data_IF_176981183400
#
_entry.id   IF_176981183400
#
_cell.length_a   1.000
_cell.length_b   1.000
_cell.length_c   1.000
_cell.angle_alpha   90.00
_cell.angle_beta   90.00
_cell.angle_gamma   90.00
#
_symmetry.space_group_name_H-M   'P 1'
#
loop_
_entity.id
_entity.type
_entity.pdbx_description
1 polymer ?
#
# COMPACT_ATOMS: atom_id res chain seq x y z
N UNK A 1 12.36 51.64 27.87
CA UNK A 1 11.13 51.32 28.74
C UNK A 1 10.45 49.82 28.58
N UNK A 2 11.15 49.11 29.07
CA UNK A 2 10.84 47.35 29.23
C UNK A 2 9.26 47.24 29.72
N UNK A 3 8.56 46.54 28.93
CA UNK A 3 7.55 45.68 29.11
C UNK A 3 7.46 44.56 29.33
N UNK A 4 7.71 43.34 30.45
CA UNK A 4 7.55 42.43 30.19
C UNK A 4 6.42 41.70 30.56
N UNK A 5 5.76 40.94 29.22
CA UNK A 5 4.21 40.41 29.80
C UNK A 5 4.32 38.84 30.09
N UNK A 6 4.27 38.65 31.83
CA UNK A 6 4.21 37.37 32.50
C UNK A 6 2.68 36.54 31.94
N UNK A 7 2.85 35.28 30.96
CA UNK A 7 1.61 34.39 31.20
C UNK A 7 2.02 33.09 32.04
N UNK A 8 0.55 32.95 32.99
CA UNK A 8 0.38 32.20 34.08
C UNK A 8 -0.20 31.08 33.85
N UNK A 9 0.52 29.88 33.91
CA UNK A 9 0.03 28.47 33.57
C UNK A 9 -0.61 28.28 34.39
N UNK A 10 -1.99 28.19 34.10
CA UNK A 10 -2.82 27.33 35.38
C UNK A 10 -3.24 26.12 34.99
N UNK A 11 -2.43 24.72 35.59
CA UNK A 11 -3.14 23.45 36.01
C UNK A 11 -4.40 23.53 37.07
N UNK A 12 -5.14 22.69 35.96
CA UNK A 12 -6.62 22.30 36.45
C UNK A 12 -6.23 20.42 37.20
N UNK A 13 -5.87 20.27 37.83
CA UNK A 13 -6.16 18.81 38.62
C UNK A 13 -7.51 18.74 38.86
N UNK A 14 -7.98 17.54 38.40
CA UNK A 14 -9.48 16.79 39.47
C UNK A 14 -8.96 16.02 39.46
N UNK A 15 -9.12 15.80 40.99
CA UNK A 15 -9.03 14.33 41.82
C UNK A 15 -10.86 14.00 41.87
N UNK A 16 -11.13 12.38 41.28
CA UNK A 16 -12.23 11.96 41.51
C UNK A 16 -11.87 10.72 42.60
N UNK A 17 -12.69 10.91 43.53
CA UNK A 17 -13.55 10.56 44.89
C UNK A 17 -13.67 8.99 44.51
N UNK A 18 -13.10 7.53 45.05
CA UNK A 18 -13.69 6.66 45.62
C UNK A 18 -14.62 6.44 46.80
N UNK A 19 -15.77 5.98 46.15
CA UNK A 19 -17.32 5.53 47.24
C UNK A 19 -17.35 4.22 46.78
N UNK A 20 -17.19 4.07 47.87
CA UNK A 20 -17.92 1.96 47.91
C UNK A 20 -19.00 2.33 48.96
N UNK A 21 -20.19 1.54 48.83
CA UNK A 21 -20.90 0.87 49.80
C UNK A 21 -21.71 -1.01 49.71
N UNK A 22 -21.24 -0.77 50.32
CA UNK A 22 -21.61 -2.23 50.60
C UNK A 22 -23.60 -2.73 51.05
N UNK A 23 -23.79 -4.11 50.89
CA UNK A 23 -25.60 -3.99 51.53
C UNK A 23 -25.99 -5.00 50.63
N UNK A 24 -25.59 -6.65 51.89
CA UNK A 24 -26.05 -7.51 52.49
C UNK A 24 -27.91 -8.35 52.48
N UNK A 25 -27.35 -9.57 52.23
CA UNK A 25 -28.28 -10.36 52.27
C UNK A 25 -28.93 -11.36 51.34
N UNK A 26 -28.86 -12.18 51.12
CA UNK A 26 -28.81 -13.64 52.10
C UNK A 26 -29.66 -14.89 52.07
N UNK A 27 -29.24 -16.10 52.19
CA UNK A 27 -29.83 -17.03 52.70
C UNK A 27 -30.63 -17.86 51.27
N UNK A 28 -30.06 -19.54 51.23
CA UNK A 28 -30.02 -20.37 51.19
C UNK A 28 -30.52 -21.32 51.26
N UNK A 29 -30.33 -22.70 50.96
CA UNK A 29 -30.59 -23.84 51.26
C UNK A 29 -30.56 -25.37 49.76
N UNK A 30 -29.36 -25.95 49.86
CA UNK A 30 -28.95 -26.88 50.33
C UNK A 30 -30.12 -28.64 49.09
N UNK A 31 -29.45 -28.86 49.08
CA UNK A 31 -29.14 -30.85 48.80
C UNK A 31 -29.19 -31.44 47.97
N UNK A 32 -28.85 -32.37 47.59
CA UNK A 32 -28.44 -33.36 48.49
C UNK A 32 -27.56 -34.55 46.60
N UNK A 33 -26.89 -35.15 47.43
CA UNK A 33 -25.44 -36.26 46.62
C UNK A 33 -26.29 -37.57 46.43
N UNK A 34 -25.93 -38.75 45.44
CA UNK A 34 -25.48 -39.66 45.06
C UNK A 34 -25.07 -39.99 44.08
N UNK A 35 -24.12 -40.13 43.27
CA UNK A 35 -23.39 -41.75 43.77
C UNK A 35 -23.35 -42.54 42.68
N UNK A 36 -22.29 -42.89 42.26
CA UNK A 36 -22.94 -44.30 41.26
C UNK A 36 -21.74 -44.50 40.00
N UNK A 37 -20.81 -44.91 40.50
CA UNK A 37 -19.09 -45.76 39.94
C UNK A 37 -19.69 -46.50 38.96
N UNK A 38 -19.51 -46.83 37.93
CA UNK A 38 -18.83 -48.33 37.04
C UNK A 38 -18.44 -48.50 35.73
N UNK A 39 -16.88 -48.31 35.92
CA UNK A 39 -15.90 -49.31 34.77
C UNK A 39 -16.27 -49.34 33.68
N UNK A 40 -15.35 -49.31 32.85
CA UNK A 40 -15.18 -49.51 31.20
C UNK A 40 -15.36 -50.72 30.52
N UNK A 41 -15.79 -51.06 29.56
CA UNK A 41 -15.78 -51.94 28.43
C UNK A 41 -15.22 -51.21 27.08
N UNK A 42 -14.01 -51.63 25.92
CA UNK A 42 -13.31 -51.48 25.21
C UNK A 42 -14.41 -52.13 24.24
N UNK A 43 -14.27 -51.84 22.92
CA UNK A 43 -14.65 -52.76 21.76
C UNK A 43 -14.35 -51.90 20.21
N UNK A 44 -13.41 -52.17 19.78
CA UNK A 44 -13.24 -51.69 18.38
C UNK A 44 -14.51 -51.54 17.73
N UNK A 45 -14.54 -51.16 16.77
CA UNK A 45 -14.90 -51.08 15.08
C UNK A 45 -15.20 -49.90 14.73
N UNK A 46 -14.11 -49.60 13.76
CA UNK A 46 -14.33 -48.75 12.32
C UNK A 46 -14.90 -48.29 11.44
N UNK A 47 -14.30 -47.55 10.65
CA UNK A 47 -14.88 -47.27 9.32
C UNK A 47 -16.46 -46.75 8.70
N UNK A 48 -16.07 -45.66 8.39
CA UNK A 48 -17.13 -44.95 7.38
C UNK A 48 -18.14 -44.08 8.06
N UNK A 49 -17.74 -42.46 8.35
CA UNK A 49 -18.74 -41.22 7.93
C UNK A 49 -18.18 -40.47 6.98
N UNK A 50 -17.82 -40.53 5.90
CA UNK A 50 -17.63 -39.60 4.73
C UNK A 50 -18.95 -39.42 4.17
N UNK A 51 -19.21 -38.26 4.41
CA UNK A 51 -20.10 -37.66 3.05
C UNK A 51 -21.62 -37.64 3.86
N UNK A 52 -21.76 -36.68 4.38
CA UNK A 52 -23.33 -36.38 4.34
C UNK A 52 -23.53 -35.16 5.38
N UNK A 53 -23.11 -34.06 4.81
CA UNK A 53 -23.36 -32.25 5.24
C UNK A 53 -23.82 -31.66 4.02
N UNK A 54 -25.05 -31.98 3.58
CA UNK A 54 -25.43 -31.46 2.52
C UNK A 54 -27.45 -31.93 3.00
N UNK A 55 -27.77 -30.82 4.13
CA UNK A 55 -28.73 -30.85 4.18
C UNK A 55 -29.32 -30.27 6.14
N UNK A 56 -28.46 -28.79 6.06
CA UNK A 56 -29.19 -27.59 6.62
C UNK A 56 -28.93 -26.20 6.68
N UNK A 57 -29.56 -25.35 6.03
CA UNK A 57 -29.78 -24.16 5.21
C UNK A 57 -28.81 -23.14 6.03
N UNK A 58 -27.82 -23.37 6.60
CA UNK A 58 -26.85 -22.61 7.23
C UNK A 58 -25.80 -21.92 6.61
N UNK A 59 -25.50 -20.73 5.88
CA UNK A 59 -24.77 -19.83 5.29
C UNK A 59 -23.86 -20.10 6.07
N UNK A 60 -22.38 -20.21 5.41
CA UNK A 60 -21.21 -20.01 6.16
C UNK A 60 -20.70 -18.39 5.85
N UNK A 61 -20.54 -17.85 7.14
CA UNK A 61 -20.56 -16.14 6.90
C UNK A 61 -18.83 -16.29 7.12
N UNK A 62 -18.88 -15.35 6.13
CA UNK A 62 -17.46 -14.62 6.08
C UNK A 62 -17.24 -13.48 6.33
N UNK A 63 -16.35 -12.71 7.00
CA UNK A 63 -16.09 -11.60 7.34
C UNK A 63 -14.64 -10.80 6.62
N UNK A 64 -15.24 -9.92 5.75
CA UNK A 64 -14.37 -9.22 4.77
C UNK A 64 -14.26 -7.46 5.52
N UNK A 65 -12.66 -7.23 6.20
CA UNK A 65 -12.82 -5.76 6.49
C UNK A 65 -12.02 -4.92 5.03
N UNK A 66 -12.10 -3.99 4.59
CA UNK A 66 -11.54 -2.77 3.62
C UNK A 66 -11.45 -1.43 4.42
N UNK A 67 -10.49 -0.65 4.20
CA UNK A 67 -10.60 1.00 3.85
C UNK A 67 -10.97 1.21 2.98
N UNK A 68 -11.31 0.28 1.72
CA UNK A 68 -11.50 0.74 0.16
C UNK A 68 -13.25 0.98 0.37
N UNK A 69 -13.77 2.22 0.26
CA UNK A 69 -15.13 2.00 -0.16
C UNK A 69 -15.33 1.35 -1.42
N UNK A 70 -16.05 -0.05 -1.38
CA UNK A 70 -16.71 -0.56 -2.39
C UNK A 70 -18.23 -0.44 -2.51
N UNK A 71 -18.36 -0.47 -4.00
CA UNK A 71 -19.84 -0.25 -4.34
C UNK A 71 -19.93 -2.63 -3.80
N UNK A 72 -21.28 -2.07 -3.02
CA UNK A 72 -21.58 -3.09 -2.10
C UNK A 72 -22.94 -4.16 -2.79
N UNK A 73 -23.02 -3.88 -4.36
CA UNK A 73 -23.71 -4.69 -5.31
C UNK A 73 -22.72 -5.76 -5.36
N UNK A 74 -21.40 -5.35 -5.41
CA UNK A 74 -20.66 -6.92 -5.95
C UNK A 74 -21.08 -8.03 -5.15
N UNK A 75 -20.70 -7.28 -3.45
CA UNK A 75 -21.04 -8.34 -2.25
C UNK A 75 -22.24 -9.16 -2.90
N UNK A 76 -23.19 -8.71 -3.20
CA UNK A 76 -24.74 -9.00 -3.10
C UNK A 76 -24.89 -9.88 -3.87
N UNK A 77 -24.16 -9.80 -5.29
CA UNK A 77 -23.98 -10.47 -6.94
C UNK A 77 -23.05 -12.02 -6.19
N UNK A 78 -22.33 -11.19 -5.43
CA UNK A 78 -21.15 -13.11 -5.22
C UNK A 78 -22.12 -13.99 -3.93
N UNK A 79 -23.18 -12.85 -2.99
CA UNK A 79 -23.44 -13.93 -1.91
C UNK A 79 -24.82 -14.25 -3.21
N UNK A 80 -25.53 -14.12 -4.19
CA UNK A 80 -26.54 -14.81 -4.90
C UNK A 80 -25.99 -15.68 -5.71
N UNK A 81 -24.60 -15.61 -5.64
CA UNK A 81 -24.24 -16.77 -6.85
C UNK A 81 -23.07 -18.01 -5.61
N UNK A 82 -23.27 -17.52 -4.89
CA UNK A 82 -22.70 -18.50 -3.86
C UNK A 82 -23.75 -18.65 -2.63
N UNK A 83 -25.51 -19.63 -2.47
CA UNK A 83 -25.93 -19.61 -1.40
C UNK A 83 -25.54 -19.90 -0.49
N UNK A 84 -24.48 -20.38 -0.32
CA UNK A 84 -23.91 -21.76 0.69
C UNK A 84 -22.71 -20.75 1.36
N UNK A 85 -23.07 -18.94 1.12
CA UNK A 85 -21.87 -18.22 1.93
C UNK A 85 -22.97 -17.01 2.18
N UNK A 86 -22.96 -16.08 3.03
CA UNK A 86 -23.17 -14.92 3.12
C UNK A 86 -21.37 -14.20 3.44
N UNK A 87 -20.95 -13.02 2.77
CA UNK A 87 -20.02 -11.96 2.88
C UNK A 87 -20.62 -11.20 3.77
N UNK A 88 -20.12 -10.97 5.04
CA UNK A 88 -20.62 -9.64 5.80
C UNK A 88 -19.10 -8.38 5.66
N UNK A 89 -19.25 -7.35 5.17
CA UNK A 89 -18.61 -6.38 4.99
C UNK A 89 -18.30 -5.32 5.95
N UNK A 90 -16.51 -4.68 6.57
CA UNK A 90 -16.70 -4.44 7.28
C UNK A 90 -15.66 -3.16 7.03
N UNK A 91 -16.09 -1.90 6.74
CA UNK A 91 -16.24 -0.77 6.54
C UNK A 91 -15.03 0.17 7.40
N UNK A 92 -13.26 -0.37 7.55
CA UNK A 92 -12.12 0.54 8.54
C UNK A 92 -12.11 1.67 7.59
N UNK A 93 -11.81 2.90 9.03
CA UNK A 93 -11.33 4.53 8.30
C UNK A 93 -9.93 4.22 7.59
N UNK A 94 -9.76 4.75 6.43
CA UNK A 94 -8.29 5.24 6.47
C UNK A 94 -7.38 6.31 7.11
N UNK A 95 -7.13 5.53 8.19
CA UNK A 95 -6.41 6.82 9.02
C UNK A 95 -4.61 6.67 8.70
N UNK A 96 -3.94 6.02 7.93
CA UNK A 96 -2.52 5.61 7.89
C UNK A 96 -2.29 4.14 8.70
N UNK A 97 -1.29 4.38 8.92
CA UNK A 97 -0.46 2.62 9.71
C UNK A 97 -1.85 2.46 10.82
N UNK A 98 -2.53 3.14 10.95
CA UNK A 98 -3.00 2.96 12.33
C UNK A 98 -4.17 1.55 11.73
N UNK A 99 -5.05 1.51 10.15
CA UNK A 99 -5.99 0.70 9.75
C UNK A 99 -5.24 -0.56 9.89
N UNK A 100 -3.98 -0.64 9.71
CA UNK A 100 -3.60 -2.20 9.65
C UNK A 100 -3.49 -2.48 10.81
N UNK A 101 -2.80 -1.95 11.79
CA UNK A 101 -2.59 -2.07 13.34
C UNK A 101 -3.67 -2.79 13.76
N UNK A 102 -4.93 -2.00 13.70
CA UNK A 102 -6.26 -2.35 14.27
C UNK A 102 -7.05 -4.01 13.22
N UNK A 103 -6.40 -4.21 12.11
CA UNK A 103 -6.57 -5.66 11.21
C UNK A 103 -5.66 -6.14 11.72
N UNK A 104 -4.67 -6.52 12.59
CA UNK A 104 -3.39 -7.24 12.95
C UNK A 104 -3.90 -7.44 13.99
N UNK A 105 -4.61 -6.66 15.26
CA UNK A 105 -5.11 -6.60 16.67
C UNK A 105 -6.35 -7.74 16.47
N UNK A 106 -7.16 -8.10 15.36
CA UNK A 106 -8.27 -8.42 15.16
C UNK A 106 -7.97 -10.14 14.64
N UNK A 107 -6.95 -9.72 14.05
CA UNK A 107 -6.42 -11.62 13.56
C UNK A 107 -6.10 -12.56 14.24
N UNK A 108 -5.08 -11.69 15.07
CA UNK A 108 -4.19 -12.48 16.66
C UNK A 108 -5.33 -12.52 17.23
N UNK A 109 -6.14 -11.45 17.53
CA UNK A 109 -6.85 -12.01 19.33
C UNK A 109 -8.50 -12.82 18.59
N UNK A 110 -8.31 -13.86 17.69
CA UNK A 110 -9.12 -14.15 17.38
C UNK A 110 -10.80 -14.01 17.12
N UNK A 111 -10.62 -12.29 16.38
CA UNK A 111 -12.13 -12.15 16.04
C UNK A 111 -12.24 -12.82 14.69
N UNK A 112 -13.91 -12.60 14.28
CA UNK A 112 -14.48 -12.55 13.02
C UNK A 112 -13.52 -12.06 12.37
N UNK A 113 -12.59 -12.45 10.99
CA UNK A 113 -11.76 -11.61 10.22
C UNK A 113 -11.64 -13.09 9.15
N UNK A 114 -11.85 -13.19 8.18
CA UNK A 114 -11.40 -14.28 7.09
C UNK A 114 -10.70 -13.98 5.71
N UNK A 115 -10.79 -12.41 5.49
CA UNK A 115 -10.58 -11.63 4.86
C UNK A 115 -10.12 -9.67 4.94
N UNK A 116 -8.68 -9.92 4.92
CA UNK A 116 -8.26 -9.14 4.76
C UNK A 116 -7.33 -8.15 4.01
N UNK A 117 -7.21 -6.49 3.64
CA UNK A 117 -6.15 -6.36 3.16
C UNK A 117 -4.85 -6.16 3.49
N UNK A 118 -3.46 -6.60 2.68
CA UNK A 118 -2.25 -6.01 3.40
C UNK A 118 -1.62 -5.13 1.86
N UNK A 119 -0.93 -4.39 2.67
CA UNK A 119 -0.44 -3.18 1.85
C UNK A 119 1.00 -2.81 2.42
N UNK A 120 1.61 -1.98 1.75
CA UNK A 120 2.87 -2.18 2.11
C UNK A 120 4.05 -2.65 2.71
N UNK A 121 5.27 -2.03 3.06
CA UNK A 121 6.10 -3.31 3.85
C UNK A 121 5.91 -4.08 4.44
N UNK A 122 4.81 -3.69 5.63
CA UNK A 122 4.46 -4.35 6.90
C UNK A 122 3.56 -5.72 6.26
N UNK A 123 3.01 -6.08 5.00
CA UNK A 123 3.11 -6.94 4.59
C UNK A 123 4.03 -8.21 4.71
N UNK A 124 5.03 -8.17 4.10
CA UNK A 124 6.45 -9.10 4.54
C UNK A 124 6.21 -9.64 6.47
N UNK A 125 6.35 -8.47 7.02
CA UNK A 125 6.56 -9.04 8.16
C UNK A 125 5.12 -9.56 9.04
N UNK A 126 4.16 -9.95 8.49
CA UNK A 126 3.04 -9.95 8.28
C UNK A 126 3.32 -11.82 7.83
N UNK A 127 3.50 -12.19 6.89
CA UNK A 127 3.66 -13.24 6.25
C UNK A 127 5.19 -14.17 6.78
N UNK A 128 5.83 -13.14 7.21
CA UNK A 128 7.17 -13.86 7.97
C UNK A 128 6.65 -14.58 9.39
N UNK A 129 5.47 -13.58 9.94
CA UNK A 129 5.34 -14.05 11.46
C UNK A 129 4.16 -15.35 10.91
N UNK A 130 3.77 -15.69 10.14
CA UNK A 130 2.63 -16.57 10.02
C UNK A 130 1.18 -15.95 10.15
N UNK A 131 0.68 -14.75 9.93
CA UNK A 131 -0.75 -14.18 10.32
C UNK A 131 -1.36 -14.47 9.03
N UNK A 132 -0.96 -14.59 7.85
CA UNK A 132 -1.65 -14.95 6.72
C UNK A 132 -1.78 -16.64 6.45
N UNK A 133 -2.74 -16.88 5.88
CA UNK A 133 -2.48 -18.67 5.58
C UNK A 133 -2.00 -18.09 4.09
N UNK A 134 -1.02 -19.76 3.99
CA UNK A 134 -0.48 -19.85 2.57
C UNK A 134 -1.69 -20.08 1.98
N UNK A 135 -2.06 -19.76 0.21
CA UNK A 135 -2.67 -19.84 -0.68
C UNK A 135 -2.54 -21.03 -2.04
N UNK A 136 -1.31 -21.09 -1.63
CA UNK A 136 -0.49 -21.87 -3.20
C UNK A 136 -1.48 -23.30 -3.30
N UNK A 137 -1.38 -23.86 -2.52
CA UNK A 137 -2.78 -25.09 -2.69
C UNK A 137 -3.60 -24.88 -3.67
N UNK A 138 -4.66 -23.35 -3.10
CA UNK A 138 -5.48 -22.89 -3.84
C UNK A 138 -5.53 -22.34 -5.57
N UNK A 139 -3.93 -21.75 -5.46
CA UNK A 139 -3.56 -21.28 -6.43
C UNK A 139 -3.37 -23.14 -7.41
N UNK A 140 -3.07 -23.58 -7.16
CA UNK A 140 -2.52 -25.02 -7.92
C UNK A 140 -4.08 -25.27 -8.29
N UNK A 141 -4.84 -25.42 -7.56
CA UNK A 141 -6.12 -26.48 -7.42
C UNK A 141 -6.39 -25.90 -8.66
N UNK A 142 -6.95 -24.57 -8.72
CA UNK A 142 -7.61 -23.77 -9.43
C UNK A 142 -6.90 -23.12 -10.69
N UNK A 143 -5.48 -24.43 -11.27
CA UNK A 143 -4.83 -23.82 -12.31
C UNK A 143 -4.85 -22.43 -12.39
N UNK A 144 -4.00 -21.67 -11.33
CA UNK A 144 -4.06 -20.27 -11.74
C UNK A 144 -2.66 -20.17 -12.44
N UNK A 145 -2.15 -18.94 -13.07
CA UNK A 145 -0.83 -18.53 -13.50
C UNK A 145 -0.75 -17.31 -13.13
N UNK A 146 -0.40 -17.01 -11.88
CA UNK A 146 -0.02 -16.01 -11.11
C UNK A 146 0.77 -14.89 -11.98
N UNK A 147 2.10 -14.99 -12.92
CA UNK A 147 2.80 -14.22 -13.38
C UNK A 147 2.07 -13.91 -15.02
N UNK A 148 0.93 -14.50 -15.33
CA UNK A 148 0.72 -14.28 -16.39
C UNK A 148 -0.48 -12.82 -16.02
N UNK A 149 -1.22 -13.47 -14.96
CA UNK A 149 -2.29 -12.28 -14.13
C UNK A 149 -1.97 -10.89 -13.83
N UNK A 150 -0.43 -11.30 -12.71
CA UNK A 150 0.10 -9.99 -12.29
C UNK A 150 1.15 -9.59 -12.49
N UNK A 151 2.29 -10.30 -12.96
CA UNK A 151 3.69 -9.72 -13.61
C UNK A 151 4.51 -9.72 -12.05
N UNK A 152 5.26 -8.74 -12.23
CA UNK A 152 6.41 -8.22 -11.46
C UNK A 152 5.61 -8.09 -9.88
N UNK A 153 4.13 -7.82 -9.95
CA UNK A 153 3.90 -7.22 -7.88
C UNK A 153 3.18 -8.26 -7.49
N UNK A 154 3.68 -9.53 -8.03
CA UNK A 154 3.50 -10.73 -7.15
C UNK A 154 4.45 -10.69 -5.63
N UNK A 155 5.89 -9.82 -6.05
CA UNK A 155 6.80 -10.15 -5.06
C UNK A 155 5.75 -8.94 -3.48
N UNK A 156 4.89 -8.78 -3.62
CA UNK A 156 3.88 -8.02 -3.01
C UNK A 156 3.05 -9.26 -1.99
N UNK A 157 2.98 -10.05 -3.26
CA UNK A 157 2.01 -11.33 -2.72
C UNK A 157 2.80 -12.63 -1.60
N UNK A 158 4.34 -12.42 -1.57
CA UNK A 158 4.99 -13.73 -1.82
C UNK A 158 6.35 -13.50 -0.47
N UNK A 159 6.28 -14.75 0.25
CA UNK A 159 7.37 -14.33 0.97
C UNK A 159 7.90 -15.90 1.07
N UNK A 160 9.43 -15.94 0.67
CA UNK A 160 10.37 -16.86 1.02
C UNK A 160 10.04 -18.30 0.14
N UNK A 161 9.27 -18.04 -1.29
CA UNK A 161 8.53 -18.50 -2.32
C UNK A 161 7.27 -19.10 -1.83
N UNK A 162 6.58 -18.71 -0.93
CA UNK A 162 5.45 -18.97 -0.65
C UNK A 162 4.20 -18.23 -0.73
N UNK A 163 2.91 -18.00 -1.48
CA UNK A 163 2.49 -17.37 -1.81
C UNK A 163 0.75 -16.96 -0.44
N UNK A 164 1.11 -15.60 -0.11
CA UNK A 164 0.13 -15.50 1.35
C UNK A 164 -1.20 -14.62 0.62
N UNK A 165 -1.38 -13.84 -0.86
CA UNK A 165 -2.42 -12.73 -0.80
C UNK A 165 -2.40 -13.36 -2.41
N UNK A 166 -3.65 -12.42 -2.69
CA UNK A 166 -4.30 -12.32 -4.04
C UNK A 166 -4.27 -10.93 -4.25
N UNK A 167 -3.46 -10.00 -5.59
CA UNK A 167 -3.08 -8.67 -5.69
C UNK A 167 -4.72 -8.13 -5.97
N UNK A 168 -5.25 -7.32 -5.62
CA UNK A 168 -6.37 -7.15 -5.98
C UNK A 168 -6.52 -5.63 -6.44
N UNK A 169 -5.31 -4.62 -6.02
CA UNK A 169 -5.41 -3.29 -6.68
C UNK A 169 -3.76 -2.93 -6.42
N UNK A 170 -3.05 -2.47 -7.11
CA UNK A 170 -1.66 -1.95 -7.25
C UNK A 170 -1.68 -0.02 -7.63
N UNK A 171 -0.36 0.43 -7.14
CA UNK A 171 0.19 1.65 -7.69
C UNK A 171 0.95 1.65 -8.63
N UNK A 172 0.38 2.45 -9.71
CA UNK A 172 1.58 2.73 -10.53
C UNK A 172 2.55 4.14 -10.66
N UNK A 173 3.68 4.21 -9.98
CA UNK A 173 3.80 5.55 -10.09
C UNK A 173 4.18 5.91 -10.96
N UNK A 174 4.21 7.49 -11.16
CA UNK A 174 4.34 8.14 -13.05
C UNK A 174 4.82 9.59 -12.39
N UNK A 175 5.13 10.30 -13.37
CA UNK A 175 5.11 11.47 -13.54
C UNK A 175 3.73 12.33 -13.93
N UNK A 176 2.67 12.85 -13.14
CA UNK A 176 1.61 13.50 -13.59
C UNK A 176 2.06 15.09 -13.69
N UNK A 177 1.85 15.66 -14.64
CA UNK A 177 1.77 16.89 -15.47
C UNK A 177 0.35 17.87 -15.41
N UNK A 178 0.59 19.34 -15.44
CA UNK A 178 -0.25 20.32 -16.37
C UNK A 178 0.02 20.40 -17.41
N UNK A 179 -1.06 19.87 -18.45
CA UNK A 179 -0.38 19.73 -19.82
C UNK A 179 -0.60 21.40 -20.24
N UNK A 180 -1.55 22.35 -20.01
CA UNK A 180 -1.62 23.88 -20.04
C UNK A 180 -0.57 24.80 -19.37
N UNK A 181 0.07 24.51 -18.32
CA UNK A 181 1.57 24.79 -18.35
C UNK A 181 2.64 24.07 -19.07
N UNK A 182 2.51 22.93 -19.75
CA UNK A 182 3.54 22.73 -20.76
C UNK A 182 3.46 23.43 -22.12
N UNK A 183 1.82 23.15 -22.91
CA UNK A 183 1.52 23.95 -23.96
C UNK A 183 2.10 25.80 -23.71
N UNK A 184 1.85 26.23 -22.30
CA UNK A 184 2.52 27.78 -22.24
C UNK A 184 3.73 28.13 -22.39
N UNK A 185 4.39 27.07 -21.98
CA UNK A 185 5.72 27.09 -22.32
C UNK A 185 6.34 26.86 -23.67
N UNK A 186 5.68 25.82 -24.40
CA UNK A 186 6.14 25.51 -25.58
C UNK A 186 6.95 24.54 -25.33
N UNK A 187 6.56 23.37 -24.08
CA UNK A 187 7.48 21.86 -24.28
C UNK A 187 6.30 20.91 -24.80
N UNK A 188 6.90 20.00 -25.36
CA UNK A 188 6.76 19.34 -25.75
C UNK A 188 5.74 17.96 -24.34
N UNK A 189 4.78 17.20 -25.01
CA UNK A 189 4.48 16.21 -23.15
C UNK A 189 5.65 15.14 -23.55
N UNK A 190 5.91 14.77 -22.65
CA UNK A 190 6.52 13.39 -22.08
C UNK A 190 6.41 12.28 -21.97
N UNK A 191 6.75 11.30 -23.09
CA UNK A 191 6.57 10.07 -23.83
C UNK A 191 7.11 9.14 -23.46
N UNK A 192 8.05 8.81 -21.98
CA UNK A 192 8.78 7.89 -21.82
C UNK A 192 10.27 8.08 -21.91
N UNK A 193 10.49 8.75 -22.91
CA UNK A 193 12.08 8.25 -23.49
C UNK A 193 12.76 9.49 -22.33
N UNK A 194 12.86 10.36 -22.02
CA UNK A 194 12.88 11.23 -21.18
C UNK A 194 13.97 10.99 -19.71
N UNK A 195 15.27 11.18 -19.60
CA UNK A 195 16.11 11.64 -18.49
C UNK A 195 15.46 12.27 -17.52
N UNK A 196 16.40 11.82 -16.52
CA UNK A 196 16.08 12.82 -15.15
C UNK A 196 16.70 13.92 -15.47
N UNK A 197 17.75 14.47 -16.41
CA UNK A 197 18.86 15.81 -16.74
C UNK A 197 17.30 16.43 -17.34
N UNK A 198 16.57 15.91 -18.43
CA UNK A 198 15.61 16.65 -18.75
C UNK A 198 14.40 16.99 -18.17
N UNK A 199 14.00 15.86 -17.04
CA UNK A 199 12.79 16.62 -16.73
C UNK A 199 13.58 17.39 -15.76
N UNK A 200 14.77 17.37 -15.33
CA UNK A 200 14.79 18.96 -14.05
C UNK A 200 15.50 20.55 -15.01
N UNK A 201 15.59 19.61 -16.32
CA UNK A 201 15.51 21.01 -17.54
C UNK A 201 14.33 21.50 -17.48
N UNK A 202 13.20 20.67 -17.74
CA UNK A 202 12.01 20.89 -17.66
C UNK A 202 11.12 21.66 -16.67
N UNK A 203 11.74 21.17 -15.31
CA UNK A 203 11.25 21.76 -14.13
C UNK A 203 11.71 23.46 -14.16
N UNK A 204 13.04 23.76 -14.07
CA UNK A 204 13.64 24.75 -14.59
C UNK A 204 12.87 25.55 -15.56
N UNK A 205 11.96 25.16 -16.48
CA UNK A 205 11.27 26.03 -17.31
C UNK A 205 9.89 26.32 -16.89
N UNK A 206 9.40 25.52 -15.75
CA UNK A 206 8.65 25.38 -15.35
C UNK A 206 8.28 26.16 -13.77
N UNK A 207 9.04 26.45 -13.50
CA UNK A 207 9.20 27.28 -12.01
C UNK A 207 8.97 28.80 -12.61
N UNK A 208 7.95 29.59 -11.62
CA UNK A 208 7.97 31.03 -11.69
C UNK A 208 7.08 31.46 -10.26
N UNK A 209 7.31 32.59 -10.94
CA UNK A 209 6.95 33.57 -9.42
C UNK A 209 7.52 33.24 -8.27
N UNK A 210 7.41 34.37 -7.40
CA UNK A 210 8.22 34.77 -6.19
C UNK A 210 7.27 34.47 -4.74
N UNK A 211 7.49 33.89 -3.39
CA UNK A 211 6.83 34.04 -2.81
C UNK A 211 5.12 33.41 -2.67
N UNK A 212 4.23 34.10 -2.56
CA UNK A 212 2.79 33.03 -2.34
C UNK A 212 2.39 33.02 -3.53
N UNK A 213 3.05 33.41 -4.55
CA UNK A 213 2.82 33.74 -6.02
C UNK A 213 3.95 32.33 -6.75
N UNK A 214 4.67 31.74 -6.27
CA UNK A 214 5.39 30.57 -6.66
C UNK A 214 4.98 29.51 -7.12
N UNK A 215 5.04 29.00 -8.24
CA UNK A 215 4.65 27.71 -9.07
C UNK A 215 6.39 27.11 -8.87
N UNK A 216 6.14 25.86 -8.51
CA UNK A 216 6.95 24.82 -8.43
C UNK A 216 7.59 24.05 -9.97
N UNK A 217 8.38 24.01 -10.43
CA UNK A 217 8.16 23.19 -11.92
C UNK A 217 7.75 21.49 -11.46
N UNK A 218 8.64 21.46 -9.87
CA UNK A 218 8.12 20.20 -9.97
C UNK A 218 7.52 19.65 -8.39
N UNK A 219 7.20 18.36 -7.73
CA UNK A 219 6.93 18.14 -6.77
C UNK A 219 7.26 16.60 -6.47
N UNK A 220 8.11 16.14 -5.45
CA UNK A 220 8.37 14.94 -4.60
C UNK A 220 7.81 14.48 -3.34
N UNK A 221 7.11 13.76 -3.10
CA UNK A 221 7.15 13.80 -1.35
C UNK A 221 7.70 13.12 -0.74
N UNK A 222 7.88 13.21 0.94
CA UNK A 222 8.98 12.82 1.45
C UNK A 222 8.81 10.95 1.76
N UNK A 223 8.10 10.28 1.46
CA UNK A 223 8.03 8.63 1.51
C UNK A 223 8.47 8.42 0.09
N UNK A 224 9.66 7.88 0.66
CA UNK A 224 10.60 6.64 -0.60
C UNK A 224 10.62 6.94 -2.26
N UNK A 225 9.79 8.25 -2.54
CA UNK A 225 9.13 8.81 -3.87
C UNK A 225 10.75 8.74 -4.74
N UNK A 226 11.88 9.46 -3.46
CA UNK A 226 12.92 9.39 -4.45
C UNK A 226 14.02 8.81 -4.90
N UNK A 227 13.28 7.50 -4.52
CA UNK A 227 13.78 5.93 -4.90
C UNK A 227 12.95 5.32 -5.78
N UNK A 228 12.21 5.92 -6.53
CA UNK A 228 11.09 4.96 -7.49
C UNK A 228 11.52 4.43 -8.40
N UNK A 229 12.48 5.08 -9.67
CA UNK A 229 13.34 4.84 -10.53
C UNK A 229 14.40 4.65 -10.59
N UNK A 230 14.78 3.74 -9.03
CA UNK A 230 16.14 3.12 -9.63
C UNK A 230 15.95 1.88 -9.42
N UNK A 231 14.76 1.53 -9.52
CA UNK A 231 14.79 -0.73 -9.27
C UNK A 231 15.08 -0.93 -10.42
N UNK A 232 14.85 -2.47 -10.27
CA UNK A 232 15.43 -3.50 -11.37
C UNK A 232 16.89 -3.32 -12.20
N UNK A 233 16.79 -2.32 -13.43
CA UNK A 233 17.74 -2.48 -14.50
C UNK A 233 19.16 -1.68 -13.55
N UNK A 234 18.98 -0.78 -13.33
CA UNK A 234 20.31 0.05 -12.88
C UNK A 234 20.16 -0.76 -11.48
N UNK A 235 19.76 -0.24 -10.32
CA UNK A 235 20.05 -1.03 -8.87
C UNK A 235 19.29 -1.84 -8.33
N UNK A 236 18.65 -3.21 -9.03
CA UNK A 236 18.20 -3.62 -7.64
C UNK A 236 18.53 -3.85 -6.11
N UNK A 237 17.14 -3.76 -5.39
CA UNK A 237 17.26 -3.89 -3.77
C UNK A 237 17.98 -4.71 -3.17
N UNK A 238 18.29 -5.78 -3.58
CA UNK A 238 19.34 -7.16 -3.31
C UNK A 238 20.33 -7.61 -4.34
N UNK A 239 21.40 -7.31 -3.80
CA UNK A 239 22.44 -8.33 -4.71
C UNK A 239 22.32 -9.75 -4.87
N UNK A 240 22.84 -10.23 -5.77
CA UNK A 240 22.49 -12.01 -6.62
C UNK A 240 22.68 -12.71 -5.29
N UNK A 241 23.37 -12.49 -3.91
CA UNK A 241 23.76 -13.22 -3.45
C UNK A 241 22.61 -13.09 -1.83
N UNK A 242 21.50 -12.34 -1.93
CA UNK A 242 20.20 -11.47 -1.50
C UNK A 242 20.73 -10.53 0.22
N UNK A 243 21.87 -9.29 -0.39
CA UNK A 243 22.43 -8.43 0.67
C UNK A 243 21.76 -7.55 0.07
N UNK A 244 21.96 -6.54 1.04
CA UNK A 244 21.20 -4.94 0.67
C UNK A 244 22.16 -4.59 -0.06
N UNK A 245 21.56 -4.03 -1.49
CA UNK A 245 22.48 -3.17 -2.36
C UNK A 245 22.30 -1.97 -2.39
N UNK A 246 22.07 -0.98 -1.76
CA UNK A 246 21.54 0.65 -1.37
C UNK A 246 22.67 1.19 -1.73
N UNK A 247 23.85 0.26 -1.49
CA UNK A 247 25.11 1.42 -1.74
C UNK A 247 25.27 1.34 -3.66
N UNK A 248 24.74 0.78 -4.13
CA UNK A 248 25.12 0.99 -5.39
C UNK A 248 24.80 2.42 -6.36
N UNK A 249 25.43 3.00 -7.21
CA UNK A 249 25.29 4.22 -7.44
C UNK A 249 23.78 4.52 -7.97
N UNK A 250 23.02 4.36 -8.35
CA UNK A 250 21.57 4.38 -8.41
C UNK A 250 21.28 5.20 -7.42
N UNK A 251 20.93 4.49 -6.38
CA UNK A 251 20.25 5.12 -5.10
C UNK A 251 21.28 6.08 -4.57
N UNK A 252 22.46 6.11 -4.67
CA UNK A 252 23.19 7.36 -4.52
C UNK A 252 22.77 8.81 -5.34
N UNK A 253 23.28 8.11 -6.61
CA UNK A 253 22.39 9.86 -7.86
C UNK A 253 20.98 9.71 -7.65
N UNK A 254 20.49 8.90 -6.77
CA UNK A 254 18.73 9.33 -6.73
C UNK A 254 18.48 9.96 -5.84
N UNK A 255 19.31 10.03 -4.45
CA UNK A 255 19.32 10.88 -3.39
C UNK A 255 19.97 12.20 -3.68
N UNK A 256 21.01 12.38 -3.95
CA UNK A 256 21.47 13.59 -4.82
C UNK A 256 20.81 14.27 -6.02
N UNK A 257 20.43 14.08 -6.71
CA UNK A 257 19.19 14.68 -7.90
C UNK A 257 18.09 15.06 -7.07
N UNK A 258 17.36 14.31 -6.27
CA UNK A 258 16.26 15.04 -4.54
C UNK A 258 16.97 15.85 -4.24
N UNK A 259 17.78 16.30 -3.94
CA UNK A 259 19.04 16.59 -3.25
C UNK A 259 19.14 18.61 -3.97
N UNK A 260 19.28 18.17 -5.25
CA UNK A 260 19.71 19.04 -6.17
C UNK A 260 18.73 20.04 -6.70
N UNK A 261 17.43 19.13 -6.74
CA UNK A 261 16.01 19.96 -6.93
C UNK A 261 15.34 20.72 -6.23
N UNK A 262 15.72 20.37 -4.54
CA UNK A 262 15.34 20.90 -3.89
C UNK A 262 16.62 21.77 -3.60
N UNK A 263 18.16 21.98 -3.65
CA UNK A 263 18.14 23.02 -3.62
C UNK A 263 18.30 24.26 -4.89
N UNK A 264 18.00 23.55 -6.15
CA UNK A 264 17.53 24.88 -7.11
C UNK A 264 16.50 25.90 -7.11
N UNK A 265 15.25 25.11 -5.39
CA UNK A 265 13.76 25.51 -5.38
C UNK A 265 13.12 25.27 -6.25
N UNK A 266 13.57 24.21 -7.23
CA UNK A 266 12.21 23.23 -8.09
C UNK A 266 11.25 22.93 -7.42
N UNK A 267 11.55 22.83 -6.19
CA UNK A 267 10.18 21.73 -5.73
C UNK A 267 9.98 22.34 -4.06
N UNK A 268 9.53 22.36 -3.05
CA UNK A 268 9.28 22.44 -2.26
C UNK A 268 10.13 21.28 -1.17
N UNK A 269 11.53 21.88 -0.52
CA UNK A 269 12.64 20.92 -0.08
C UNK A 269 11.99 20.12 1.04
N UNK A 270 12.82 19.01 1.11
CA UNK A 270 11.97 17.87 1.68
C UNK A 270 11.76 18.26 2.90
N UNK A 271 12.88 18.96 4.37
CA UNK A 271 12.45 19.50 5.15
C UNK A 271 11.59 20.76 5.39
N UNK A 272 11.02 21.35 4.23
CA UNK A 272 9.63 21.97 4.16
C UNK A 272 8.40 21.03 4.03
N UNK A 273 8.37 19.99 3.39
CA UNK A 273 7.26 19.36 3.25
C UNK A 273 7.23 18.92 4.60
N UNK A 274 7.92 18.17 5.13
CA UNK A 274 7.75 17.68 6.60
C UNK A 274 6.95 19.37 7.75
N UNK A 275 7.96 20.27 7.96
CA UNK A 275 7.19 21.17 8.64
C UNK A 275 6.32 21.99 8.34
N UNK A 276 5.76 21.83 6.99
CA UNK A 276 4.59 22.25 6.73
C UNK A 276 3.22 21.75 6.53
N UNK A 277 3.50 19.94 6.27
CA UNK A 277 3.09 18.79 6.24
C UNK A 277 2.38 18.83 4.37
N UNK A 278 2.76 19.67 4.03
CA UNK A 278 2.31 19.76 2.86
C UNK A 278 1.82 18.48 2.11
N UNK A 279 0.85 18.47 1.54
CA UNK A 279 0.02 17.68 0.68
C UNK A 279 0.20 17.38 -0.84
N UNK A 280 0.59 16.82 -1.59
CA UNK A 280 1.40 16.57 -3.08
C UNK A 280 0.02 16.77 -3.80
N UNK A 281 -0.78 16.22 -3.38
CA UNK A 281 -2.44 16.11 -4.06
C UNK A 281 -2.95 17.96 -4.32
N UNK A 282 -3.41 18.38 -3.27
CA UNK A 282 -3.29 19.89 -2.99
C UNK A 282 -1.89 20.24 -3.75
N UNK A 283 -0.90 19.88 -3.76
CA UNK A 283 -0.23 21.30 -3.92
C UNK A 283 -0.10 21.16 -5.81
N UNK A 284 -0.57 19.72 -6.13
CA UNK A 284 -0.52 19.76 -7.74
C UNK A 284 -1.83 20.46 -8.37
N UNK A 285 -3.11 19.72 -7.72
CA UNK A 285 -4.13 20.34 -8.15
C UNK A 285 -4.83 21.42 -7.84
N UNK A 286 -3.88 21.91 -6.47
CA UNK A 286 -3.70 23.65 -6.36
C UNK A 286 -3.32 24.23 -7.20
N UNK A 287 -2.60 23.83 -8.23
CA UNK A 287 -1.57 24.69 -9.45
C UNK A 287 -0.47 25.32 -9.02
N UNK A 288 -0.45 24.39 -7.66
CA UNK A 288 1.23 25.11 -7.09
C UNK A 288 2.90 25.03 -7.84
N UNK A 289 2.80 23.08 -8.60
CA UNK A 289 3.17 22.76 -9.44
C UNK A 289 3.21 22.17 -10.56
N UNK A 290 4.06 22.21 -11.53
CA UNK A 290 3.72 21.77 -12.98
C UNK A 290 3.39 20.42 -13.01
N UNK A 291 4.81 19.71 -12.04
CA UNK A 291 4.36 18.31 -12.67
C UNK A 291 4.54 17.96 -10.84
N UNK A 292 4.06 16.64 -10.90
CA UNK A 292 4.25 15.61 -9.59
C UNK A 292 3.81 14.10 -9.64
N UNK A 293 5.40 13.59 -8.56
CA UNK A 293 5.63 12.10 -8.73
C UNK A 293 4.72 11.43 -7.77
N UNK A 294 3.73 11.04 -8.46
CA UNK A 294 2.37 10.47 -7.60
C UNK A 294 2.30 9.54 -7.97
N UNK A 295 1.43 8.06 -7.69
CA UNK A 295 1.01 6.44 -8.01
C UNK A 295 -0.53 7.20 -8.75
N UNK A 296 -0.98 6.35 -9.50
CA UNK A 296 -2.44 6.10 -10.04
C UNK A 296 -3.03 5.98 -8.82
N UNK A 297 -3.24 6.18 -7.56
CA UNK A 297 -4.00 6.46 -6.86
C UNK A 297 -4.63 8.25 -6.80
N UNK A 298 -4.22 8.54 -7.51
CA UNK A 298 -4.26 10.37 -7.69
C UNK A 298 -5.47 10.45 -8.28
N UNK A 299 -5.74 9.44 -9.32
CA UNK A 299 -7.13 9.81 -10.36
C UNK A 299 -8.43 9.97 -9.43
N UNK A 300 -8.44 9.38 -7.60
CA UNK A 300 -9.57 9.52 -7.31
C UNK A 300 -9.69 10.66 -6.58
N UNK A 301 -8.36 12.09 -6.29
CA UNK A 301 -8.63 12.94 -5.82
C UNK A 301 -8.67 13.68 -7.36
N UNK A 302 -8.15 13.44 -8.42
CA UNK A 302 -8.45 13.96 -9.24
C UNK A 302 -10.08 13.89 -10.28
N UNK A 303 -10.71 13.18 -9.60
CA UNK A 303 -12.26 13.10 -9.36
C UNK A 303 -13.01 13.54 -8.31
N UNK A 304 -12.47 14.01 -7.05
CA UNK A 304 -12.63 14.94 -5.83
C UNK A 304 -13.29 16.19 -5.94
N UNK A 305 -13.65 17.27 -7.14
CA UNK A 305 -13.44 18.38 -7.54
C UNK A 305 -14.06 19.77 -6.29
N UNK A 306 -14.87 18.89 -5.25
CA UNK A 306 -14.76 19.48 -3.65
C UNK A 306 -13.82 19.88 -3.15
N UNK A 307 -13.19 18.72 -2.95
CA UNK A 307 -12.06 19.10 -1.74
C UNK A 307 -10.25 19.40 -3.13
N UNK A 308 -10.48 19.01 -3.97
CA UNK A 308 -9.25 19.42 -5.45
C UNK A 308 -9.62 19.92 -5.94
N UNK A 309 -10.49 21.43 -6.24
CA UNK A 309 -11.03 21.90 -7.56
C UNK A 309 -9.49 22.17 -8.24
N UNK A 310 -9.96 21.72 -9.30
CA UNK A 310 -8.89 22.03 -10.63
C UNK A 310 -9.70 22.33 -12.41
N UNK A 311 -9.04 23.09 -13.28
CA UNK A 311 -9.66 23.04 -14.56
C UNK A 311 -8.72 23.17 -15.70
N UNK A 312 -7.44 22.66 -15.00
CA UNK A 312 -6.46 22.69 -16.29
C UNK A 312 -6.73 21.08 -16.60
N UNK A 313 -6.08 20.61 -17.46
CA UNK A 313 -6.10 19.56 -18.77
C UNK A 313 -4.49 18.59 -17.66
N UNK A 314 -4.45 17.67 -17.19
CA UNK A 314 -3.98 16.48 -16.65
C UNK A 314 -3.40 15.55 -17.91
N UNK A 315 -2.23 14.98 -17.86
CA UNK A 315 -1.37 13.85 -18.21
C UNK A 315 -0.75 13.07 -17.51
N UNK A 316 -0.46 11.75 -17.82
CA UNK A 316 0.92 10.75 -16.73
C UNK A 316 1.93 10.74 -17.92
N UNK A 317 2.90 10.57 -17.60
CA UNK A 317 3.88 9.80 -18.50
C UNK A 317 4.99 8.54 -17.23
N UNK A 318 5.65 8.17 -17.92
CA UNK A 318 7.06 6.93 -17.21
C UNK A 318 7.57 8.13 -16.30
N UNK A 319 8.11 7.50 -15.65
CA UNK A 319 9.47 8.24 -14.47
C UNK A 319 10.77 8.62 -15.65
N UNK A 320 11.06 9.26 -15.29
CA UNK A 320 12.40 9.56 -16.21
C UNK A 320 13.41 8.51 -16.20
N UNK A 321 14.03 7.85 -17.20
CA UNK A 321 14.93 7.20 -17.33
C UNK A 321 16.24 7.75 -16.41
N UNK A 322 17.19 6.73 -16.15
CA UNK A 322 18.42 6.98 -15.07
C UNK A 322 19.35 7.79 -16.20
N UNK A 323 19.72 7.34 -17.21
CA UNK A 323 20.12 7.87 -18.79
C UNK A 323 19.42 6.89 -20.44
N UNK A 324 20.12 7.06 -20.96
CA UNK A 324 19.96 6.87 -22.31
C UNK A 324 20.19 5.45 -22.28
N UNK A 325 20.68 4.47 -21.69
CA UNK A 325 20.93 2.94 -21.86
C UNK A 325 19.51 2.13 -20.74
N UNK A 326 18.88 2.90 -20.36
CA UNK A 326 17.44 2.29 -19.62
C UNK A 326 16.80 1.98 -20.91
N UNK A 327 15.69 1.27 -21.08
CA UNK A 327 14.82 1.32 -21.70
C UNK A 327 13.33 2.07 -21.45
N UNK A 328 12.88 2.69 -22.33
CA UNK A 328 11.70 3.26 -21.73
C UNK A 328 10.35 2.72 -21.23
N UNK A 329 10.26 1.46 -21.83
CA UNK A 329 8.98 0.55 -20.90
C UNK A 329 9.42 0.27 -19.70
N UNK A 330 10.65 0.24 -18.78
CA UNK A 330 10.94 -0.21 -18.12
C UNK A 330 11.30 0.93 -16.70
N UNK A 331 9.83 1.56 -16.79
CA UNK A 331 10.15 3.18 -16.16
C UNK A 331 9.36 3.37 -15.08
N UNK A 332 8.23 2.34 -14.61
CA UNK A 332 7.38 2.37 -13.46
C UNK A 332 7.47 1.52 -12.66
N UNK A 333 7.46 2.14 -11.12
CA UNK A 333 7.18 2.09 -10.13
C UNK A 333 6.26 1.40 -9.44
N UNK A 334 6.10 0.13 -8.71
CA UNK A 334 4.75 -0.03 -8.76
C UNK A 334 4.87 -0.72 -7.26
N UNK A 335 3.39 -0.39 -6.39
CA UNK A 335 3.06 -1.54 -5.43
C UNK A 335 1.69 -1.83 -4.90
N UNK A 336 1.79 -2.95 -4.84
CA UNK A 336 0.24 -3.67 -4.32
C UNK A 336 0.15 -3.73 -3.19
N UNK A 337 -1.36 -3.49 -3.49
CA UNK A 337 -2.81 -4.18 -1.71
C UNK A 337 -3.08 -5.46 -2.69
N UNK A 338 -3.04 -6.48 -1.87
CA UNK A 338 -3.02 -7.91 -1.38
C UNK A 338 -4.20 -8.27 -1.12
N UNK A 339 -5.44 -9.18 -1.18
CA UNK A 339 -6.17 -9.94 -0.04
C UNK A 339 -5.92 -11.46 0.38
N UNK A 340 -5.55 -11.22 2.00
CA UNK A 340 -4.65 -11.91 2.70
C UNK A 340 -6.18 -12.96 2.97
N UNK A 341 -5.79 -14.41 3.64
CA UNK A 341 -6.62 -14.71 4.38
C UNK A 341 -5.92 -15.14 5.86
N UNK A 342 -6.57 -14.51 6.62
CA UNK A 342 -5.80 -14.89 8.41
C UNK A 342 -6.03 -16.18 8.47
N UNK A 343 -4.43 -16.62 8.93
CA UNK A 343 -3.80 -18.32 9.76
C UNK A 343 -5.38 -18.07 10.69
N UNK A 344 -5.84 -17.49 11.14
CA UNK A 344 -6.76 -18.15 12.15
C UNK A 344 -8.16 -18.36 11.51
N UNK A 345 -8.41 -17.82 10.79
CA UNK A 345 -10.01 -18.03 9.98
C UNK A 345 -9.86 -19.90 9.48
N UNK A 346 -11.55 -19.89 9.96
CA UNK A 346 -11.95 -21.58 10.15
C UNK A 346 -12.55 -21.50 8.48
N UNK A 347 -12.48 -20.45 7.65
CA UNK A 347 -13.24 -20.50 6.46
C UNK A 347 -12.25 -20.36 5.40
N UNK A 348 -11.03 -20.89 4.88
CA UNK A 348 -10.40 -20.62 4.17
C UNK A 348 -10.80 -20.93 2.60
N UNK A 349 -11.40 -22.19 2.72
CA UNK A 349 -11.84 -22.19 1.13
C UNK A 349 -12.95 -21.44 0.55
N UNK A 350 -13.68 -21.05 1.61
CA UNK A 350 -15.28 -19.74 0.91
C UNK A 350 -13.98 -18.11 0.74
N UNK A 351 -13.11 -18.01 1.94
CA UNK A 351 -12.42 -16.89 2.06
C UNK A 351 -11.80 -17.16 0.67
N UNK A 352 -11.21 -17.88 -0.10
CA UNK A 352 -10.65 -18.15 -1.33
C UNK A 352 -11.19 -17.63 -2.12
N UNK A 353 -12.64 -18.03 -2.51
CA UNK A 353 -13.96 -18.14 -3.63
C UNK A 353 -13.94 -16.63 -3.74
N UNK A 354 -14.13 -15.95 -2.25
CA UNK A 354 -14.64 -14.59 -2.33
C UNK A 354 -13.74 -13.48 -2.93
N UNK A 355 -12.21 -14.07 -2.63
CA UNK A 355 -11.01 -13.41 -2.92
C UNK A 355 -11.23 -13.13 -4.16
N UNK A 356 -11.21 -14.09 -5.24
CA UNK A 356 -10.89 -14.99 -6.42
C UNK A 356 -11.88 -13.57 -7.26
N UNK A 357 -13.60 -13.81 -6.70
CA UNK A 357 -14.11 -13.16 -7.31
C UNK A 357 -13.97 -11.45 -7.25
N UNK A 358 -13.54 -11.01 -6.01
CA UNK A 358 -13.17 -9.71 -5.73
C UNK A 358 -11.85 -9.58 -7.04
N UNK A 359 -11.55 -10.11 -6.83
CA UNK A 359 -10.21 -9.75 -7.98
C UNK A 359 -10.36 -9.69 -9.50
N UNK A 360 -10.97 -10.96 -9.82
CA UNK A 360 -11.25 -11.24 -10.96
C UNK A 360 -12.67 -10.52 -12.03
N UNK A 361 -13.69 -10.69 -11.22
CA UNK A 361 -14.63 -10.14 -11.20
C UNK A 361 -15.24 -8.99 -10.84
N UNK A 362 -14.06 -8.44 -9.78
CA UNK A 362 -14.69 -7.29 -9.28
C UNK A 362 -13.78 -5.93 -9.91
N UNK A 363 -12.61 -6.43 -10.92
CA UNK A 363 -11.74 -5.98 -11.90
C UNK A 363 -12.18 -4.29 -12.18
N UNK A 364 -13.53 -4.65 -12.79
CA UNK A 364 -14.56 -3.29 -12.99
C UNK A 364 -14.37 -1.91 -11.53
N UNK A 365 -14.99 -3.01 -10.67
CA UNK A 365 -15.71 -2.27 -9.57
C UNK A 365 -14.53 -1.86 -9.03
N UNK A 366 -13.56 -2.25 -8.69
CA UNK A 366 -12.00 -1.68 -8.72
C UNK A 366 -11.43 -0.38 -9.21
N UNK A 367 -11.88 -0.28 -10.54
CA UNK A 367 -11.43 0.72 -11.20
C UNK A 367 -12.10 2.31 -10.72
N UNK A 368 -13.91 1.64 -10.91
CA UNK A 368 -14.54 2.42 -10.92
C UNK A 368 -14.41 3.19 -9.29
N UNK A 369 -13.74 3.09 -8.55
CA UNK A 369 -13.01 3.60 -7.26
C UNK A 369 -12.23 4.14 -7.55
N UNK A 370 -11.55 4.75 -8.35
CA UNK A 370 -10.60 5.35 -9.06
C UNK A 370 -8.62 4.38 -8.68
N UNK A 371 -8.92 3.09 -7.94
CA UNK A 371 -7.75 2.41 -7.70
C UNK A 371 -7.68 1.70 -8.66
N UNK A 372 -6.25 1.56 -9.46
CA UNK A 372 -5.61 0.62 -10.09
C UNK A 372 -5.64 -0.88 -9.82
N UNK A 373 -6.69 -1.62 -10.66
CA UNK A 373 -7.33 -3.27 -10.96
C UNK A 373 -5.26 -3.88 -11.23
N UNK A 374 -5.16 -4.82 -10.05
CA UNK A 374 -3.72 -5.92 -10.27
C UNK A 374 -3.86 -6.63 -11.17
N UNK A 375 -5.71 -7.17 -11.79
CA UNK A 375 -5.57 -8.48 -12.58
C UNK A 375 -5.68 -7.71 -14.13
N UNK A 376 -4.62 -8.03 -14.85
CA UNK A 376 -4.21 -7.67 -16.13
C UNK A 376 -5.30 -8.58 -17.15
N UNK A 377 -5.74 -9.38 -17.12
CA UNK A 377 -6.36 -10.13 -18.30
C UNK A 377 -7.65 -8.71 -18.23
N UNK A 378 -7.85 -8.05 -17.43
CA UNK A 378 -9.38 -7.49 -17.41
C UNK A 378 -8.87 -6.03 -18.12
N UNK A 379 -7.78 -6.02 -18.54
CA UNK A 379 -7.62 -4.71 -19.18
C UNK A 379 -7.96 -4.55 -20.55
N UNK A 380 -8.68 -3.41 -20.80
CA UNK A 380 -9.22 -3.30 -21.97
C UNK A 380 -9.63 -1.58 -21.75
N UNK A 381 -10.09 -0.73 -22.77
CA UNK A 381 -10.50 0.80 -22.69
C UNK A 381 -11.77 0.66 -21.86
N UNK A 382 -12.56 -0.08 -21.81
CA UNK A 382 -13.77 -0.04 -20.80
C UNK A 382 -13.48 0.16 -19.70
N UNK A 383 -12.60 -0.87 -19.08
CA UNK A 383 -11.58 -0.21 -17.87
C UNK A 383 -11.23 0.62 -17.35
N UNK A 384 -10.29 0.85 -18.69
CA UNK A 384 -10.00 2.63 -18.14
C UNK A 384 -10.38 3.63 -18.10
N UNK A 385 -11.72 3.14 -19.02
CA UNK A 385 -12.80 4.61 -19.20
C UNK A 385 -13.12 4.22 -17.88
N UNK A 386 -13.77 3.57 -17.10
CA UNK A 386 -14.28 3.38 -16.07
C UNK A 386 -13.15 3.74 -14.97
N UNK A 387 -12.20 3.42 -15.01
CA UNK A 387 -11.23 3.68 -13.96
C UNK A 387 -10.97 5.37 -14.01
N UNK A 388 -11.02 6.36 -15.31
CA UNK A 388 -11.27 7.86 -15.32
C UNK A 388 -12.47 8.46 -15.04
N UNK A 389 -13.24 7.88 -14.95
CA UNK A 389 -14.96 8.48 -15.01
C UNK A 389 -15.07 9.33 -13.87
N UNK A 390 -15.60 10.61 -14.11
CA UNK A 390 -15.74 11.86 -13.70
C UNK A 390 -14.72 12.61 -13.37
N UNK A 391 -13.46 11.93 -14.18
CA UNK A 391 -11.83 12.91 -13.61
C UNK A 391 -11.82 13.96 -14.85
N UNK A 392 -12.24 14.02 -15.62
CA UNK A 392 -11.83 14.94 -16.73
C UNK A 392 -10.97 14.57 -17.85
N UNK A 393 -10.49 13.29 -17.17
CA UNK A 393 -8.73 12.30 -18.65
C UNK A 393 -9.59 11.72 -19.96
N UNK A 394 -8.65 11.81 -20.25
CA UNK A 394 -9.01 10.71 -21.98
C UNK A 394 -8.51 9.59 -21.56
N UNK A 395 -9.09 8.37 -21.87
CA UNK A 395 -8.26 7.08 -22.18
C UNK A 395 -6.52 7.39 -22.56
N UNK A 396 -6.35 8.10 -23.41
CA UNK A 396 -5.43 8.36 -24.24
C UNK A 396 -4.01 9.41 -23.04
N UNK A 397 -4.96 9.79 -22.07
CA UNK A 397 -4.03 10.53 -20.82
C UNK A 397 -3.64 9.71 -19.94
N UNK A 398 -3.74 8.03 -19.93
CA UNK A 398 -3.88 7.66 -18.72
C UNK A 398 -3.47 6.02 -19.46
N UNK A 399 -3.31 5.83 -20.68
CA UNK A 399 -3.23 4.62 -21.53
C UNK A 399 -1.68 3.91 -21.16
N UNK A 400 -0.85 4.63 -21.16
CA UNK A 400 0.43 4.11 -20.55
C UNK A 400 0.80 3.56 -19.31
N UNK A 401 -0.42 3.78 -18.67
CA UNK A 401 -0.30 2.69 -17.20
C UNK A 401 -0.83 1.62 -17.66
N UNK A 402 -1.29 1.59 -18.36
CA UNK A 402 -1.88 0.06 -18.72
C UNK A 402 -1.32 -1.25 -19.89
N UNK A 403 -0.34 -0.49 -20.21
CA UNK A 403 0.38 -1.35 -21.40
C UNK A 403 1.61 -2.18 -20.75
N UNK A 404 2.04 -3.23 -21.34
CA UNK A 404 2.80 -4.22 -20.60
C UNK A 404 4.35 -3.20 -20.37
N UNK A 405 4.55 -3.42 -18.80
CA UNK A 405 5.60 -2.93 -18.29
C UNK A 405 6.63 -3.83 -16.96
N UNK A 406 7.22 -3.94 -17.21
CA UNK A 406 8.40 -4.63 -16.47
C UNK A 406 7.97 -4.13 -15.17
N UNK A 407 7.31 -4.34 -14.13
CA UNK A 407 6.87 -3.89 -12.85
C UNK A 407 7.72 -3.98 -11.81
N UNK A 408 8.40 -2.31 -11.09
CA UNK A 408 9.46 -2.60 -10.50
C UNK A 408 8.90 -2.65 -9.11
N UNK A 409 9.29 -3.24 -7.76
CA UNK A 409 8.94 -3.19 -6.44
C UNK A 409 9.58 -1.59 -6.08
N UNK A 410 8.23 -1.01 -5.52
CA UNK A 410 8.76 0.48 -4.77
C UNK A 410 9.57 0.62 -3.86
N UNK A 411 9.67 -0.78 -3.45
CA UNK A 411 10.43 -1.02 -1.74
C UNK A 411 10.83 -2.56 -1.75
N UNK A 412 11.68 -2.57 -1.19
CA UNK A 412 12.54 -4.19 -0.80
C UNK A 412 11.47 -4.92 -0.30
N UNK A 413 11.25 -5.90 -0.55
CA UNK A 413 10.27 -7.05 -0.56
C UNK A 413 10.57 -8.59 -0.28
N UNK A 414 12.52 -8.64 -0.03
CA UNK A 414 13.06 -9.44 0.39
C UNK A 414 13.45 -9.67 1.87
N UNK A 415 14.05 -10.66 2.32
CA UNK A 415 14.76 -10.88 3.55
C UNK A 415 15.15 -9.27 4.22
N UNK A 416 14.52 -9.05 5.61
CA UNK A 416 15.11 -7.87 5.92
C UNK A 416 14.22 -6.56 5.67
N UNK A 417 13.34 -6.62 4.94
CA UNK A 417 12.35 -5.69 3.97
C UNK A 417 11.94 -4.43 5.22
N UNK A 418 11.32 -5.04 6.07
CA UNK A 418 10.73 -3.70 6.84
C UNK A 418 12.12 -3.27 7.73
N UNK A 419 13.13 -3.69 8.42
CA UNK A 419 14.20 -3.11 8.88
C UNK A 419 14.88 -2.24 7.57
N UNK A 420 15.33 -2.59 6.83
CA UNK A 420 15.41 -1.76 4.96
C UNK A 420 14.24 -0.57 5.49
N UNK A 421 13.66 -0.72 5.25
CA UNK A 421 12.27 -0.05 4.60
C UNK A 421 12.52 1.37 5.72
N UNK A 422 12.56 1.01 6.90
CA UNK A 422 12.75 1.79 8.88
C UNK A 422 13.49 2.62 8.13
N UNK A 423 14.62 2.06 8.00
CA UNK A 423 16.27 2.62 7.87
C UNK A 423 16.44 3.22 6.68
N UNK A 424 16.14 3.32 5.61
CA UNK A 424 15.83 4.04 4.55
C UNK A 424 15.02 5.60 4.89
N UNK A 425 13.82 5.24 5.77
CA UNK A 425 13.03 6.58 6.22
C UNK A 425 13.91 7.56 7.23
N UNK A 426 14.29 6.49 7.96
CA UNK A 426 14.88 7.44 9.19
C UNK A 426 16.34 7.88 8.68
N UNK A 427 17.18 7.25 8.20
CA UNK A 427 18.47 7.94 7.43
C UNK A 427 18.53 9.05 6.55
N UNK A 428 17.56 9.27 5.49
CA UNK A 428 17.13 10.36 4.21
C UNK A 428 16.88 11.18 4.97
N UNK A 429 16.10 11.07 5.85
CA UNK A 429 15.87 12.23 6.17
C UNK A 429 16.96 13.22 7.44
N UNK A 430 18.13 12.91 7.42
CA UNK A 430 19.51 13.30 8.00
C UNK A 430 20.14 14.03 6.83
N UNK A 431 20.21 12.89 5.47
CA UNK A 431 20.70 13.67 4.43
C UNK A 431 20.13 14.74 4.15
N UNK A 432 18.40 14.72 3.88
CA UNK A 432 17.67 16.18 3.61
C UNK A 432 18.12 17.41 4.52
N UNK A 433 18.46 17.16 5.37
CA UNK A 433 18.27 17.54 7.10
C UNK A 433 20.06 17.96 6.67
N UNK A 434 20.60 18.05 5.75
CA UNK A 434 22.23 18.42 5.72
C UNK A 434 23.02 17.83 7.13
N UNK A 435 22.76 16.60 7.90
CA UNK A 435 23.37 16.19 9.41
C UNK A 435 24.39 15.31 8.86
N UNK A 436 23.99 14.20 8.06
CA UNK A 436 25.00 13.95 7.05
C UNK A 436 25.54 13.65 5.76
N UNK A 437 26.28 13.20 5.38
CA UNK A 437 26.13 12.93 4.05
C UNK A 437 25.46 11.86 3.09
N UNK A 438 25.40 11.23 1.61
CA UNK A 438 24.61 10.70 1.03
C UNK A 438 25.62 8.81 1.87
N UNK A 439 26.30 9.07 1.61
CA UNK A 439 27.34 7.48 1.87
C UNK A 439 27.32 7.44 3.46
N UNK A 440 27.16 8.21 3.99
CA UNK A 440 26.84 8.10 5.56
C UNK A 440 25.52 7.22 5.87
N UNK A 441 24.34 7.89 5.17
CA UNK A 441 23.35 7.69 5.56
C UNK A 441 22.97 5.61 4.78
N UNK A 442 23.76 6.21 3.54
CA UNK A 442 23.42 4.34 2.92
C UNK A 442 24.25 3.12 3.13
N UNK A 443 25.53 3.86 4.06
CA UNK A 443 26.34 3.00 4.04
C UNK A 443 25.52 2.45 6.06
N UNK A 444 24.99 3.25 6.54
CA UNK A 444 23.70 3.06 7.57
C UNK A 444 22.57 2.30 7.42
N UNK A 445 22.68 1.93 6.51
CA UNK A 445 20.65 1.54 6.12
C UNK A 445 21.37 0.11 4.99
N UNK A 446 22.53 -0.34 4.63
CA UNK A 446 22.83 -1.32 4.51
C UNK A 446 23.61 -2.32 5.59
N UNK A 447 23.86 -1.31 6.90
CA UNK A 447 24.81 -1.72 7.62
C UNK A 447 23.02 -2.41 8.34
N UNK A 448 22.61 -2.07 8.63
CA UNK A 448 21.34 -2.33 9.65
C UNK A 448 20.22 -3.45 8.81
N UNK A 449 19.78 -3.22 7.62
CA UNK A 449 19.32 -4.22 6.67
C UNK A 449 20.28 -5.75 6.72
N UNK A 450 21.81 -5.91 6.17
CA UNK A 450 22.19 -6.84 6.11
C UNK A 450 22.60 -7.73 7.73
N UNK A 451 22.50 -7.06 9.07
CA UNK A 451 22.07 -7.34 10.55
C UNK A 451 20.89 -7.95 10.23
N UNK A 452 19.96 -7.52 10.52
CA UNK A 452 18.45 -8.12 9.82
C UNK A 452 18.28 -9.07 8.61
N UNK A 453 18.87 -9.12 7.69
CA UNK A 453 18.81 -10.21 6.64
C UNK A 453 19.35 -11.39 7.96
N UNK A 454 21.10 -11.52 8.40
CA UNK A 454 21.57 -12.17 8.99
C UNK A 454 21.01 -12.93 10.19
N UNK A 455 19.88 -12.12 10.73
CA UNK A 455 19.23 -12.87 11.85
C UNK A 455 18.01 -13.68 11.41
N UNK A 456 17.32 -13.01 10.34
CA UNK A 456 16.24 -13.98 9.19
C UNK A 456 16.95 -15.37 9.22
N UNK A 457 17.88 -15.51 8.25
CA UNK A 457 18.92 -16.45 8.23
C UNK A 457 19.17 -17.32 8.86
N UNK A 458 19.65 -16.83 9.98
CA UNK A 458 20.27 -17.53 11.21
C UNK A 458 18.73 -18.29 12.07
N UNK A 459 17.56 -18.12 11.83
CA UNK A 459 16.80 -18.18 12.70
C UNK A 459 16.70 -17.54 14.13
N UNK A 460 17.21 -16.72 14.51
CA UNK A 460 17.75 -16.30 15.97
C UNK A 460 17.01 -14.70 15.86
#
# INVERSE_FOLDING_TARGET
MKKALTITLACVLAAGVLGGCSGKGGENMTEGVTGGNSEAASTEAGKEEKAQSAASGEKTVIHYYDWVTMDSSIIDEFNAANPDIEVQYHAIPDNGSDKLTQLDILAMGGGEIDVMPGSDGEQMLRMKNGMYAPIDEFIEKDGIDMEKNFGGILSYASYDGVTYGYPIRSTIEGIWYNKDMFDTAGIEYPDGSWTWDEYKAIAEKLTSGEGDSKVYGTYTHTFNGQWAPVGNEVSPWYTEDGKCNIMAEGFKSSLERRKELDDLGLQLSFSQIIATKANQSSAFLGGKCAMVQAGSWIVQNIKDQENYPHDFRIGVAPLPRFDDTVKADDNFSVAATILAIPATSGHKEEAWRFIRYMVEEGAERVAGTGNYPSYKPAYNDSLIQTFIEGSGLEVDDVRVLFEDMTAVSQKPTGLGAAEYQQSMQEQTQLYFNGEKTAEDVLGQIEKITNEAIEKEVSGK
#
